data_IF_858967718480
#
_entry.id   IF_858967718480
#
_cell.length_a   1.000
_cell.length_b   1.000
_cell.length_c   1.000
_cell.angle_alpha   90.00
_cell.angle_beta   90.00
_cell.angle_gamma   90.00
#
_symmetry.space_group_name_H-M   'P 1'
#
loop_
_entity.id
_entity.type
_entity.pdbx_description
1 polymer ?
#
# COMPACT_ATOMS: atom_id res chain seq x y z
N UNK A 1 -28.09 54.22 -13.72
CA UNK A 1 -27.52 54.41 -11.94
C UNK A 1 -27.65 52.51 -11.38
N UNK A 2 -29.05 52.56 -11.78
CA UNK A 2 -29.75 50.86 -11.09
C UNK A 2 -29.42 49.82 -12.02
N UNK A 3 -28.25 49.85 -12.74
CA UNK A 3 -28.05 48.12 -13.83
C UNK A 3 -26.80 47.93 -13.18
N UNK A 4 -25.81 48.86 -12.49
CA UNK A 4 -24.23 48.69 -11.72
C UNK A 4 -24.74 47.83 -10.47
N UNK A 5 -26.02 48.22 -9.56
CA UNK A 5 -26.26 47.12 -8.94
C UNK A 5 -26.97 45.70 -8.36
N UNK A 6 -26.93 46.05 -9.97
CA UNK A 6 -28.06 44.24 -9.54
C UNK A 6 -27.08 42.74 -10.09
N UNK A 7 -25.34 43.21 -10.89
CA UNK A 7 -24.37 42.09 -11.19
C UNK A 7 -23.37 41.81 -9.79
N UNK A 8 -23.36 43.06 -8.81
CA UNK A 8 -22.55 42.90 -7.80
C UNK A 8 -23.03 41.84 -6.64
N UNK A 9 -24.59 42.12 -6.85
CA UNK A 9 -25.38 41.57 -6.14
C UNK A 9 -25.53 39.61 -6.29
N UNK A 10 -25.54 39.11 -7.45
CA UNK A 10 -25.65 38.02 -8.13
C UNK A 10 -24.03 37.22 -8.07
N UNK A 11 -22.98 38.34 -8.48
CA UNK A 11 -21.62 37.68 -8.44
C UNK A 11 -21.56 37.23 -6.58
N UNK A 12 -22.21 37.80 -5.45
CA UNK A 12 -21.57 37.62 -4.22
C UNK A 12 -22.45 36.55 -3.80
N UNK A 13 -23.36 36.29 -4.11
CA UNK A 13 -24.50 35.34 -3.81
C UNK A 13 -24.13 33.85 -4.47
N UNK A 14 -23.53 33.99 -5.70
CA UNK A 14 -23.05 32.51 -6.66
C UNK A 14 -21.07 32.31 -5.87
N UNK A 15 -20.80 33.13 -5.31
CA UNK A 15 -19.73 32.89 -4.77
C UNK A 15 -19.68 32.27 -3.32
N UNK A 16 -20.27 32.80 -2.77
CA UNK A 16 -21.30 31.95 -1.43
C UNK A 16 -21.54 31.09 -1.62
N UNK A 17 -22.06 30.42 -2.75
CA UNK A 17 -22.78 28.71 -2.86
C UNK A 17 -22.19 27.56 -3.38
N UNK A 18 -21.02 28.72 -4.09
CA UNK A 18 -20.16 27.69 -4.64
C UNK A 18 -18.82 27.06 -3.75
N UNK A 19 -18.17 27.79 -2.53
CA UNK A 19 -17.26 27.37 -1.52
C UNK A 19 -18.11 26.38 -0.96
N UNK A 20 -19.16 25.89 -0.07
CA UNK A 20 -19.78 25.05 0.55
C UNK A 20 -19.59 24.05 -0.24
N UNK A 21 -20.33 23.98 -1.37
CA UNK A 21 -20.63 22.90 -2.61
C UNK A 21 -19.43 22.18 -2.78
N UNK A 22 -17.88 23.09 -3.44
CA UNK A 22 -16.93 22.67 -3.53
C UNK A 22 -16.13 22.10 -2.35
N UNK A 23 -16.31 22.39 -1.47
CA UNK A 23 -15.93 21.96 -0.25
C UNK A 23 -16.47 20.66 0.45
N UNK A 24 -17.64 20.16 0.89
CA UNK A 24 -18.76 19.28 -0.19
C UNK A 24 -18.09 18.19 -0.55
N UNK A 25 -17.74 18.36 -1.98
CA UNK A 25 -17.63 17.49 -2.97
C UNK A 25 -15.96 17.06 -2.45
N UNK A 26 -15.09 17.89 -2.01
CA UNK A 26 -13.60 18.00 -1.67
C UNK A 26 -13.82 16.79 -0.39
N UNK A 27 -14.41 17.38 0.29
CA UNK A 27 -14.77 15.89 1.64
C UNK A 27 -15.35 14.68 1.21
N UNK A 28 -15.93 14.81 0.69
CA UNK A 28 -17.10 13.80 -0.16
C UNK A 28 -16.11 12.95 -0.89
N UNK A 29 -15.21 13.53 -1.79
CA UNK A 29 -13.97 12.88 -2.48
C UNK A 29 -12.96 12.41 -1.23
N UNK A 30 -12.43 13.31 -0.59
CA UNK A 30 -11.47 12.76 0.86
C UNK A 30 -11.93 11.61 1.25
N UNK A 31 -13.15 11.89 1.53
CA UNK A 31 -13.81 10.31 2.23
C UNK A 31 -13.61 9.46 1.92
N UNK A 32 -13.81 9.33 0.25
CA UNK A 32 -14.14 8.34 -0.26
C UNK A 32 -12.80 7.53 -1.02
N UNK A 33 -11.71 8.30 -1.07
CA UNK A 33 -10.13 8.66 -1.19
C UNK A 33 -8.90 8.53 -0.53
N UNK A 34 -9.11 8.89 1.18
CA UNK A 34 -8.04 9.74 1.34
C UNK A 34 -8.53 9.02 3.15
N UNK A 35 -7.63 7.85 3.19
CA UNK A 35 -7.82 6.93 4.31
C UNK A 35 -6.07 6.87 4.94
N UNK A 36 -5.33 7.00 4.36
CA UNK A 36 -4.21 7.28 4.93
C UNK A 36 -3.26 8.39 4.97
N UNK A 37 -2.70 8.73 5.58
CA UNK A 37 -2.07 9.83 5.76
C UNK A 37 -0.74 9.55 6.83
N UNK A 38 0.06 9.00 6.26
CA UNK A 38 1.32 8.72 6.88
C UNK A 38 2.43 10.36 6.81
N UNK A 39 2.22 11.18 5.92
CA UNK A 39 2.70 12.18 5.68
C UNK A 39 4.36 11.51 4.36
N UNK A 40 4.39 10.71 3.63
CA UNK A 40 4.53 9.69 2.60
C UNK A 40 3.86 9.64 1.32
N UNK A 41 4.20 10.53 0.73
CA UNK A 41 3.14 10.19 -0.25
C UNK A 41 3.12 8.84 -1.64
N UNK A 42 4.34 8.11 -1.32
CA UNK A 42 4.30 6.74 -2.15
C UNK A 42 4.06 5.78 -1.03
N UNK A 43 4.29 5.69 0.31
CA UNK A 43 3.38 4.84 1.08
C UNK A 43 1.58 4.90 1.19
N UNK A 44 1.18 6.61 1.29
CA UNK A 44 0.16 6.91 1.30
C UNK A 44 -1.05 6.71 -0.20
N UNK A 45 -0.08 6.77 -1.29
CA UNK A 45 -0.78 6.51 -2.43
C UNK A 45 -1.18 5.13 -2.81
N UNK A 46 0.11 4.26 -2.23
CA UNK A 46 0.20 2.28 -2.66
C UNK A 46 -1.22 1.87 -1.52
N UNK A 47 -1.28 2.63 -0.79
CA UNK A 47 -1.61 1.28 0.65
C UNK A 47 -3.16 2.40 0.65
N UNK A 48 -3.38 3.28 0.15
CA UNK A 48 -4.98 3.98 -0.06
C UNK A 48 -5.60 3.00 -1.24
N UNK A 49 -4.75 2.67 -2.22
CA UNK A 49 -5.07 2.01 -3.38
C UNK A 49 -5.15 0.81 -2.97
N UNK A 50 -4.48 0.06 -2.20
CA UNK A 50 -4.60 -1.74 -2.01
C UNK A 50 -6.02 -1.42 -0.92
N UNK A 51 -6.29 -0.14 -0.01
CA UNK A 51 -7.73 -0.17 0.70
C UNK A 51 -8.82 -0.54 -0.42
N UNK A 52 -8.51 0.82 -1.30
CA UNK A 52 -9.92 0.41 -1.95
C UNK A 52 -9.78 -0.50 -2.50
N UNK A 53 -8.73 -1.27 -3.30
CA UNK A 53 -9.59 -2.43 -4.23
C UNK A 53 -9.50 -3.56 -3.17
N UNK A 54 -9.05 -3.91 -1.94
CA UNK A 54 -9.55 -4.97 -0.67
C UNK A 54 -10.56 -4.91 -0.36
N UNK A 55 -11.52 -3.42 -0.09
CA UNK A 55 -12.56 -3.14 -0.16
C UNK A 55 -13.69 -3.75 -1.24
N UNK A 56 -13.33 -3.39 -2.64
CA UNK A 56 -14.04 -3.80 -3.70
C UNK A 56 -14.15 -5.12 -3.95
N UNK A 57 -12.83 -5.95 -3.59
CA UNK A 57 -12.87 -7.43 -3.46
C UNK A 57 -13.50 -8.03 -2.34
N UNK A 58 -13.96 -7.84 -1.16
CA UNK A 58 -14.40 -8.27 0.42
C UNK A 58 -13.26 -8.87 0.99
N UNK A 59 -11.56 -8.23 0.56
CA UNK A 59 -10.83 -8.65 1.31
C UNK A 59 -10.52 -8.03 2.41
N UNK A 60 -10.22 -8.88 3.77
CA UNK A 60 -9.96 -7.89 4.91
C UNK A 60 -8.59 -7.24 4.70
N UNK A 61 -8.59 -6.61 5.26
CA UNK A 61 -7.48 -5.76 5.29
C UNK A 61 -6.77 -5.18 6.33
N UNK A 62 -5.60 -5.13 7.38
CA UNK A 62 -5.15 -4.42 8.15
C UNK A 62 -3.64 -4.03 7.89
N UNK A 63 -3.62 -2.80 8.27
CA UNK A 63 -2.39 -1.97 8.38
C UNK A 63 -1.69 -1.22 9.93
N UNK A 64 -0.47 -1.60 9.81
CA UNK A 64 -0.25 -1.28 10.86
C UNK A 64 1.56 0.03 10.01
N UNK A 65 1.11 1.42 10.71
CA UNK A 65 1.90 2.32 9.67
C UNK A 65 3.20 2.50 10.92
N UNK A 66 3.94 2.60 11.40
CA UNK A 66 4.48 3.02 12.41
C UNK A 66 6.02 3.30 11.75
N UNK A 67 6.06 4.45 10.89
CA UNK A 67 7.86 4.96 10.36
C UNK A 67 8.04 6.68 10.89
N UNK A 68 9.03 6.77 11.03
CA UNK A 68 9.63 8.08 10.79
C UNK A 68 10.05 8.53 9.28
N UNK A 69 9.32 9.71 8.74
CA UNK A 69 9.81 9.96 7.52
C UNK A 69 11.16 10.81 7.38
N UNK A 70 11.45 11.63 8.24
CA UNK A 70 12.79 12.22 8.05
C UNK A 70 14.29 11.21 7.99
N UNK A 71 13.35 10.07 8.85
CA UNK A 71 14.57 9.03 8.27
C UNK A 71 14.69 7.75 7.75
N UNK A 72 13.69 7.84 6.70
CA UNK A 72 13.51 6.74 5.91
C UNK A 72 14.94 6.42 4.65
N UNK A 73 15.35 5.01 5.15
CA UNK A 73 16.89 5.03 4.57
C UNK A 73 16.87 4.29 2.63
N UNK A 74 15.54 4.70 2.34
CA UNK A 74 15.10 4.72 1.00
C UNK A 74 14.46 5.72 0.18
N UNK A 75 14.56 5.82 -1.26
CA UNK A 75 14.17 6.78 -1.70
C UNK A 75 12.88 6.37 -2.25
N UNK A 76 11.88 7.38 -2.79
CA UNK A 76 10.65 7.15 -3.29
C UNK A 76 10.67 5.89 -4.62
N UNK A 77 11.40 6.40 -5.23
CA UNK A 77 11.61 5.18 -6.36
C UNK A 77 12.03 4.09 -6.04
N UNK A 78 12.15 3.72 -4.97
CA UNK A 78 12.70 2.49 -5.08
C UNK A 78 11.46 2.21 -4.10
N UNK A 79 11.27 2.75 -3.23
CA UNK A 79 9.72 2.73 -2.10
C UNK A 79 9.12 2.14 -3.40
N UNK A 80 8.59 2.84 -4.58
CA UNK A 80 7.55 2.52 -5.48
C UNK A 80 7.30 1.26 -5.99
N UNK A 81 8.72 0.75 -6.16
CA UNK A 81 8.90 -0.60 -6.91
C UNK A 81 9.02 -1.82 -5.69
N UNK A 82 9.22 -1.60 -4.24
CA UNK A 82 8.81 -2.52 -3.39
C UNK A 82 7.18 -2.39 -2.88
N UNK A 83 6.65 -1.46 -2.74
CA UNK A 83 5.43 -1.63 -2.72
C UNK A 83 4.52 -2.22 -3.45
N UNK A 84 4.96 -1.72 -4.73
CA UNK A 84 4.21 -2.07 -6.30
C UNK A 84 4.04 -3.56 -6.12
N UNK A 85 5.53 -4.08 -5.71
CA UNK A 85 5.35 -5.73 -6.27
C UNK A 85 5.06 -6.79 -4.89
N UNK A 86 5.03 -5.91 -3.57
CA UNK A 86 4.67 -6.63 -2.48
C UNK A 86 3.09 -6.64 -2.65
N UNK A 87 2.86 -5.70 -2.96
CA UNK A 87 1.38 -4.94 -2.53
C UNK A 87 0.40 -6.12 -3.81
N UNK A 88 0.45 -5.92 -5.12
CA UNK A 88 0.15 -6.58 -6.46
C UNK A 88 0.52 -7.83 -5.70
N UNK A 89 1.47 -8.46 -5.50
CA UNK A 89 1.52 -9.97 -5.34
C UNK A 89 0.30 -10.79 -4.20
N UNK A 90 -0.08 -9.91 -2.97
CA UNK A 90 -0.70 -10.08 -2.12
C UNK A 90 -2.30 -9.91 -2.94
N UNK A 91 -2.64 -8.66 -3.52
CA UNK A 91 -3.61 -8.49 -4.11
C UNK A 91 -4.04 -9.85 -5.14
N UNK A 92 -2.97 -10.46 -5.71
CA UNK A 92 -2.81 -11.65 -7.18
C UNK A 92 -3.21 -12.59 -6.38
N UNK A 93 -2.26 -12.55 -4.93
CA UNK A 93 -2.70 -14.00 -4.05
C UNK A 93 -4.19 -14.17 -3.59
N UNK A 94 -4.67 -13.38 -3.29
CA UNK A 94 -5.59 -13.26 -2.83
C UNK A 94 -6.97 -13.67 -3.67
N UNK A 95 -6.63 -13.15 -4.78
CA UNK A 95 -8.32 -13.38 -5.73
C UNK A 95 -9.17 -15.00 -6.03
N UNK A 96 -9.85 -14.70 -5.58
CA UNK A 96 -10.97 -15.81 -6.12
C UNK A 96 -10.64 -16.49 -4.48
N UNK A 97 -10.48 -16.11 -3.51
CA UNK A 97 -10.19 -16.72 -2.19
C UNK A 97 -11.34 -16.03 -1.35
N UNK A 98 -12.53 -17.24 -0.40
CA UNK A 98 -13.33 -16.75 0.56
C UNK A 98 -12.54 -16.48 1.67
N UNK A 99 -12.61 -15.10 2.73
CA UNK A 99 -11.88 -14.61 3.67
C UNK A 99 -10.80 -14.30 3.48
N UNK A 100 -10.63 -13.90 2.60
CA UNK A 100 -9.14 -13.40 2.18
C UNK A 100 -8.35 -12.16 3.03
N UNK A 101 -7.50 -12.59 3.46
CA UNK A 101 -6.65 -11.57 4.63
C UNK A 101 -5.43 -11.40 3.83
N UNK A 102 -5.57 -9.83 4.03
CA UNK A 102 -3.88 -8.91 3.78
C UNK A 102 -3.30 -8.39 4.83
N UNK A 103 -2.22 -8.58 5.53
CA UNK A 103 -1.76 -7.54 6.61
C UNK A 103 -0.54 -6.74 6.15
N UNK A 104 -0.42 -5.55 6.52
CA UNK A 104 0.57 -4.36 6.21
C UNK A 104 1.06 -4.16 7.27
N UNK A 105 2.47 -3.86 7.11
CA UNK A 105 3.07 -3.22 8.42
C UNK A 105 4.46 -2.38 8.17
N UNK A 106 4.17 -1.09 8.03
CA UNK A 106 5.95 -0.19 7.76
C UNK A 106 5.99 0.10 9.08
N UNK A 107 7.44 -0.26 9.53
CA UNK A 107 7.81 -0.02 10.97
C UNK A 107 9.59 1.02 10.61
N UNK A 108 9.53 1.59 11.51
CA UNK A 108 10.52 2.01 11.80
C UNK A 108 11.40 2.01 13.25
N UNK A 109 12.35 0.91 13.32
CA UNK A 109 12.42 0.47 14.95
C UNK A 109 13.65 0.19 14.95
N UNK A 110 14.91 1.13 16.19
CA UNK A 110 15.98 1.32 16.70
C UNK A 110 16.64 2.00 14.96
N UNK A 111 17.39 1.00 14.57
CA UNK A 111 18.75 0.75 13.32
C UNK A 111 17.85 0.65 12.29
N UNK A 112 16.78 0.29 12.14
CA UNK A 112 16.24 -0.66 10.96
C UNK A 112 14.81 0.12 10.52
N UNK A 113 14.75 -0.23 9.35
CA UNK A 113 13.45 -0.22 8.29
C UNK A 113 13.09 -1.13 8.06
N UNK A 114 11.41 -1.72 8.28
CA UNK A 114 10.82 -2.57 7.97
C UNK A 114 9.53 -2.64 7.12
N UNK A 115 9.56 -3.54 5.99
CA UNK A 115 8.17 -3.54 5.37
C UNK A 115 7.68 -5.48 5.59
N UNK A 116 6.70 -5.35 6.31
CA UNK A 116 6.10 -6.76 5.83
C UNK A 116 4.72 -7.00 5.31
N UNK A 117 4.43 -7.94 4.90
CA UNK A 117 3.09 -8.11 3.26
C UNK A 117 3.06 -9.05 4.10
N UNK A 118 1.90 -9.49 4.94
CA UNK A 118 1.73 -10.84 4.47
C UNK A 118 0.17 -11.26 4.18
N UNK A 119 -0.39 -11.88 3.29
CA UNK A 119 -1.79 -12.34 2.91
C UNK A 119 -1.97 -13.91 2.69
N UNK A 120 -3.65 -14.42 2.90
CA UNK A 120 -4.09 -15.61 2.64
C UNK A 120 -3.62 -15.90 1.19
N UNK A 121 -3.26 -17.22 1.61
CA UNK A 121 -2.65 -18.52 0.12
C UNK A 121 -3.63 -19.68 0.60
N UNK A 122 -3.51 -19.95 -0.97
CA UNK A 122 -4.06 -21.58 -0.24
C UNK A 122 -3.50 -22.04 -1.66
N UNK A 123 -2.96 -23.23 -1.81
CA UNK A 123 -1.93 -23.82 -2.75
C UNK A 123 -3.00 -24.87 -3.26
N UNK A 124 -3.38 -24.70 -4.63
CA UNK A 124 -4.37 -25.18 -5.15
C UNK A 124 -3.48 -26.65 -6.03
N UNK A 125 -4.22 -27.50 -6.21
CA UNK A 125 -3.29 -28.57 -7.09
C UNK A 125 -2.85 -28.22 -8.24
N UNK A 126 -2.86 -27.11 -9.09
CA UNK A 126 -1.82 -26.87 -10.02
C UNK A 126 -0.76 -26.21 -9.66
N UNK A 127 -0.82 -25.26 -8.55
CA UNK A 127 0.55 -25.13 -8.01
C UNK A 127 1.32 -26.42 -7.50
N UNK A 128 2.78 -26.15 -8.34
CA UNK A 128 3.40 -27.50 -7.56
C UNK A 128 4.05 -26.65 -5.95
N UNK A 129 3.54 -27.54 -5.12
CA UNK A 129 3.99 -27.40 -3.53
C UNK A 129 5.22 -27.01 -3.85
N UNK A 130 6.11 -26.42 -3.73
CA UNK A 130 7.35 -25.80 -3.54
C UNK A 130 8.11 -26.58 -2.16
N UNK A 131 8.97 -27.69 -2.70
CA UNK A 131 9.27 -29.01 -1.84
C UNK A 131 10.53 -28.00 -1.30
N UNK A 132 10.94 -27.17 -2.41
CA UNK A 132 12.03 -26.61 -1.13
C UNK A 132 12.05 -24.53 -0.46
N UNK A 133 11.48 -24.36 -0.23
CA UNK A 133 11.13 -22.85 0.16
C UNK A 133 12.23 -22.02 0.43
N UNK A 134 13.03 -23.04 0.67
CA UNK A 134 14.70 -22.20 1.33
C UNK A 134 15.58 -22.27 -0.08
N UNK A 135 14.65 -22.18 -1.51
CA UNK A 135 15.51 -22.42 -2.59
C UNK A 135 15.48 -21.12 -3.42
N UNK A 136 16.52 -20.28 -3.69
CA UNK A 136 16.48 -18.63 -4.53
C UNK A 136 15.62 -18.59 -5.71
N UNK A 137 15.05 -20.47 -6.49
CA UNK A 137 14.94 -20.84 -7.01
C UNK A 137 13.15 -20.26 -7.56
N UNK A 138 12.27 -20.18 -6.31
CA UNK A 138 10.93 -19.91 -5.89
C UNK A 138 10.38 -18.84 -5.95
N UNK A 139 11.22 -17.57 -6.54
CA UNK A 139 11.37 -16.23 -6.87
C UNK A 139 10.57 -16.03 -8.04
N UNK A 140 9.26 -16.70 -8.70
CA UNK A 140 8.95 -16.91 -9.58
C UNK A 140 8.23 -15.27 -9.92
N UNK A 141 8.80 -14.92 -11.15
CA UNK A 141 8.31 -13.71 -11.30
C UNK A 141 9.58 -12.69 -10.73
N UNK A 142 9.56 -11.54 -12.28
CA UNK A 142 10.38 -10.14 -11.70
C UNK A 142 10.24 -10.04 -11.11
N UNK A 143 9.05 -9.72 -9.74
CA UNK A 143 8.59 -8.65 -8.92
C UNK A 143 9.54 -8.87 -7.80
N UNK A 144 9.84 -10.00 -7.25
CA UNK A 144 10.17 -10.21 -5.97
C UNK A 144 11.72 -10.37 -6.26
N UNK A 145 12.29 -10.45 -7.66
CA UNK A 145 13.64 -10.73 -7.63
C UNK A 145 13.92 -9.03 -7.63
N UNK A 146 12.95 -7.95 -8.25
CA UNK A 146 13.01 -6.59 -7.95
C UNK A 146 13.78 -5.95 -7.00
N UNK A 147 12.22 -6.57 -5.84
CA UNK A 147 12.99 -6.39 -4.64
C UNK A 147 13.97 -6.49 -3.88
N UNK A 148 14.36 -7.88 -4.14
CA UNK A 148 15.56 -8.60 -3.85
C UNK A 148 16.75 -7.36 -4.15
N UNK A 149 17.04 -7.32 -5.29
CA UNK A 149 17.98 -6.31 -6.17
C UNK A 149 17.55 -4.92 -5.32
N UNK A 150 16.66 -3.99 -4.94
CA UNK A 150 16.89 -3.16 -3.87
C UNK A 150 17.26 -3.40 -2.66
N UNK A 151 16.89 -4.60 -2.16
CA UNK A 151 17.26 -4.52 -0.52
C UNK A 151 18.99 -4.86 -0.64
N UNK A 152 18.93 -6.02 -1.56
CA UNK A 152 20.54 -5.79 -1.37
C UNK A 152 21.29 -4.28 -1.65
N UNK A 153 20.89 -2.95 -2.20
CA UNK A 153 21.49 -2.19 -2.67
C UNK A 153 21.42 -1.33 -1.46
N UNK A 154 20.81 -1.45 0.11
CA UNK A 154 20.31 -1.28 0.79
C UNK A 154 21.18 -2.12 2.06
N UNK A 155 21.57 -2.73 1.76
CA UNK A 155 22.36 -3.33 2.97
C UNK A 155 21.23 -4.06 3.42
N UNK A 156 20.16 -4.44 3.31
CA UNK A 156 18.97 -4.89 3.44
C UNK A 156 18.43 -6.75 3.22
N UNK A 157 17.75 -6.99 4.08
CA UNK A 157 17.17 -8.33 3.38
C UNK A 157 15.80 -8.66 3.32
N UNK A 158 15.89 -9.53 2.41
CA UNK A 158 14.43 -10.02 1.87
C UNK A 158 13.83 -11.21 2.33
N UNK A 159 13.43 -11.24 3.15
CA UNK A 159 12.74 -12.79 3.37
C UNK A 159 11.61 -13.24 3.40
N UNK A 160 10.76 -14.80 2.73
CA UNK A 160 9.80 -14.99 2.52
C UNK A 160 9.63 -16.41 3.24
N UNK A 161 8.06 -16.68 3.52
CA UNK A 161 7.78 -17.56 4.62
C UNK A 161 6.44 -18.07 3.72
N UNK A 162 6.29 -19.39 3.82
CA UNK A 162 4.81 -19.75 3.71
C UNK A 162 4.52 -20.79 5.09
N UNK A 163 3.07 -20.16 5.44
CA UNK A 163 3.04 -21.38 6.64
C UNK A 163 1.77 -22.17 6.31
N UNK A 164 1.85 -23.42 5.75
CA UNK A 164 0.62 -24.46 5.53
C UNK A 164 -0.25 -24.15 6.64
N UNK A 165 0.02 -24.38 7.75
CA UNK A 165 -1.25 -24.69 9.01
C UNK A 165 -1.52 -23.01 9.18
N UNK A 166 -1.34 -22.08 8.68
CA UNK A 166 -2.09 -20.61 8.64
C UNK A 166 -2.56 -20.34 7.49
N UNK A 167 -2.12 -21.05 6.17
CA UNK A 167 -2.30 -20.95 4.73
C UNK A 167 -2.31 -19.07 4.58
N UNK A 168 -0.84 -19.01 4.96
CA UNK A 168 -0.55 -17.60 4.76
C UNK A 168 0.96 -17.72 4.43
N UNK A 169 1.24 -16.63 3.39
CA UNK A 169 1.91 -16.32 2.47
C UNK A 169 2.92 -14.72 3.23
N UNK A 170 3.94 -14.38 3.75
CA UNK A 170 4.52 -13.48 4.39
C UNK A 170 5.54 -13.22 3.71
N UNK A 171 6.26 -12.05 3.65
CA UNK A 171 6.74 -11.22 2.33
C UNK A 171 7.80 -10.14 3.53
N UNK A 172 9.19 -10.03 4.11
CA UNK A 172 9.54 -9.35 5.05
C UNK A 172 11.21 -8.55 3.92
N UNK A 173 10.93 -7.43 4.26
CA UNK A 173 11.92 -6.82 3.80
C UNK A 173 12.70 -6.11 4.81
N UNK A 174 13.92 -5.50 5.19
CA UNK A 174 14.29 -5.25 6.11
C UNK A 174 15.70 -4.24 5.66
N UNK A 175 15.84 -3.20 5.62
CA UNK A 175 16.89 -2.36 5.20
C UNK A 175 17.55 -1.40 6.82
N UNK A 176 18.72 -1.55 6.37
CA UNK A 176 19.74 -0.60 7.61
C UNK A 176 19.64 0.84 7.59
N UNK A 177 19.34 1.50 8.49
CA UNK A 177 19.66 2.72 8.09
C UNK A 177 21.07 2.98 7.95
N UNK A 178 21.19 4.10 7.25
CA UNK A 178 22.72 4.80 6.86
C UNK A 178 23.41 4.93 7.68
#
# INVERSE_FOLDING_TARGET
>A
YEMQRSLVGSEMCIRDSIIPYSREIMHDLESRYCTINTGNLVVDAFVSNLLLQAKSRGIALQTDLKFDNDILPINDYHMTIILGNLLDNALNACKNQLNAKINVSIRTADDNFSIHVANTYVITSSDKAPEDFESTDFIHGYGLKSVKRIADKYNGLLNYVYSEEKHEFRVVVMLEHP
#
